data_IF_498009538805
#
_entry.id   IF_498009538805
#
_cell.length_a   1.000
_cell.length_b   1.000
_cell.length_c   1.000
_cell.angle_alpha   90.00
_cell.angle_beta   90.00
_cell.angle_gamma   90.00
#
_symmetry.space_group_name_H-M   'P 1'
#
loop_
_entity.id
_entity.type
_entity.pdbx_description
1 polymer ?
#
# COMPACT_ATOMS: atom_id res chain seq x y z
N UNK A 1 -10.97 -7.56 3.31
CA UNK A 1 -10.74 -7.60 2.05
C UNK A 1 -9.37 -8.08 2.25
N UNK A 2 -8.89 -9.03 1.23
CA UNK A 2 -7.30 -9.02 1.08
C UNK A 2 -6.50 -7.71 0.65
N UNK A 3 -7.03 -6.68 0.42
CA UNK A 3 -6.48 -5.24 0.23
C UNK A 3 -6.48 -4.80 1.37
N UNK A 4 -7.35 -4.78 1.93
CA UNK A 4 -7.13 -4.40 3.77
C UNK A 4 -6.25 -4.53 4.32
N UNK A 5 -6.74 -6.18 4.30
CA UNK A 5 -5.21 -6.61 5.09
C UNK A 5 -3.75 -6.42 4.27
N UNK A 6 -4.03 -5.99 3.35
CA UNK A 6 -2.59 -5.88 2.82
C UNK A 6 -1.73 -4.93 3.43
N UNK A 7 -2.93 -3.54 3.67
CA UNK A 7 -2.16 -1.90 4.20
C UNK A 7 -2.10 -2.34 5.46
N UNK A 8 -2.43 -3.41 6.22
CA UNK A 8 -2.65 -3.37 7.87
C UNK A 8 -1.21 -4.06 7.93
N UNK A 9 -0.55 -5.08 7.00
CA UNK A 9 0.33 -5.52 7.36
C UNK A 9 1.75 -4.83 6.61
N UNK A 10 1.44 -3.56 5.45
CA UNK A 10 2.40 -2.45 5.22
C UNK A 10 2.54 -2.20 6.31
N UNK A 11 1.17 -1.10 7.11
CA UNK A 11 1.59 -0.55 8.15
C UNK A 11 2.10 -1.29 9.28
N UNK A 12 2.21 -2.36 9.87
CA UNK A 12 2.95 -3.04 10.38
C UNK A 12 4.74 -3.54 9.97
N UNK A 13 4.97 -3.64 9.05
CA UNK A 13 6.17 -3.53 8.15
C UNK A 13 6.92 -2.35 8.11
N UNK A 14 6.07 -0.88 8.35
CA UNK A 14 6.26 0.53 8.09
C UNK A 14 6.36 1.05 9.36
N UNK A 15 6.20 0.17 10.56
CA UNK A 15 5.33 0.54 11.69
C UNK A 15 4.90 1.76 12.02
N UNK A 16 4.02 1.78 11.26
CA UNK A 16 2.54 2.72 11.09
C UNK A 16 1.35 2.08 11.92
N UNK A 17 0.61 2.70 12.57
CA UNK A 17 -0.65 2.56 13.16
C UNK A 17 -2.26 2.40 12.37
N UNK A 18 -2.07 0.88 12.09
CA UNK A 18 -3.37 0.99 10.83
C UNK A 18 -4.63 1.41 11.36
N UNK A 19 -4.71 2.28 13.09
CA UNK A 19 -5.98 2.52 13.05
C UNK A 19 -5.71 3.86 13.25
N UNK A 20 -5.08 4.64 12.65
CA UNK A 20 -4.55 6.00 12.41
C UNK A 20 -5.76 6.66 11.59
N UNK A 21 -6.24 7.80 11.77
CA UNK A 21 -7.45 8.52 11.23
C UNK A 21 -7.51 8.42 9.27
N UNK A 22 -6.04 8.78 9.16
CA UNK A 22 -5.50 8.15 7.86
C UNK A 22 -5.63 6.70 7.28
N UNK A 23 -5.45 6.40 8.02
CA UNK A 23 -4.89 4.59 7.28
C UNK A 23 -6.64 4.53 7.57
N UNK A 24 -7.33 4.54 8.23
CA UNK A 24 -8.80 3.86 8.45
C UNK A 24 -9.59 4.07 7.40
N UNK A 25 -9.65 5.86 6.79
CA UNK A 25 -10.39 6.32 5.83
C UNK A 25 -9.73 6.02 4.79
N UNK A 26 -8.45 5.58 4.56
CA UNK A 26 -8.09 4.45 3.42
C UNK A 26 -8.53 3.32 3.54
N UNK A 27 -8.29 2.95 4.35
CA UNK A 27 -9.65 1.20 4.49
C UNK A 27 -10.37 1.09 3.91
N UNK A 28 -11.04 2.16 4.92
CA UNK A 28 -12.90 2.19 4.12
C UNK A 28 -12.97 2.82 2.91
N UNK A 29 -11.67 3.27 1.93
CA UNK A 29 -12.23 3.65 0.64
C UNK A 29 -11.73 2.53 -0.01
N UNK A 30 -11.16 1.52 0.35
CA UNK A 30 -10.79 0.38 -0.24
C UNK A 30 -11.30 -0.64 -0.28
N UNK A 31 -12.30 -0.29 1.01
CA UNK A 31 -13.65 -1.78 0.96
C UNK A 31 -14.56 -1.42 0.32
N UNK A 32 -15.07 -0.22 -0.20
CA UNK A 32 -16.36 0.70 -0.92
C UNK A 32 -15.60 0.17 -2.79
N UNK A 33 -14.52 0.46 -2.90
CA UNK A 33 -13.67 0.07 -4.07
C UNK A 33 -14.29 -1.24 -4.34
N UNK A 34 -14.10 -2.38 -3.34
CA UNK A 34 -14.14 -3.74 -3.47
C UNK A 34 -15.63 -4.27 -3.83
N UNK A 35 -16.81 -3.29 -3.06
CA UNK A 35 -17.96 -3.24 -3.35
C UNK A 35 -18.54 -3.38 -4.81
N UNK A 36 -17.78 -1.76 -5.40
CA UNK A 36 -18.33 -1.42 -6.49
C UNK A 36 -17.48 -2.72 -7.69
N UNK A 37 -16.70 -3.31 -7.32
CA UNK A 37 -15.89 -4.17 -8.30
C UNK A 37 -17.46 -5.46 -8.49
N UNK A 38 -17.75 -6.07 -7.42
CA UNK A 38 -18.77 -7.12 -6.63
C UNK A 38 -19.87 -6.35 -7.96
N UNK A 39 -20.23 -5.34 -8.02
CA UNK A 39 -21.15 -4.94 -8.97
C UNK A 39 -21.08 -4.61 -9.82
N UNK A 40 -20.50 -4.84 -10.67
CA UNK A 40 -20.12 -5.00 -12.26
C UNK A 40 -19.24 -3.68 -12.10
N UNK A 41 -19.05 -3.66 -13.69
CA UNK A 41 -17.97 -2.59 -14.34
C UNK A 41 -18.45 -1.26 -13.63
N UNK A 42 -17.09 -0.95 -13.25
CA UNK A 42 -17.28 0.73 -13.06
C UNK A 42 -17.00 1.56 -14.19
N UNK A 43 -18.09 2.81 -14.53
CA UNK A 43 -18.43 3.49 -15.38
C UNK A 43 -16.29 3.88 -15.85
N UNK A 44 -16.28 4.43 -16.71
CA UNK A 44 -15.41 5.20 -17.08
C UNK A 44 -14.93 6.67 -15.78
N UNK A 45 -13.41 6.92 -15.86
CA UNK A 45 -12.82 7.29 -14.68
C UNK A 45 -13.30 9.03 -15.52
N UNK A 46 -14.60 9.31 -15.56
CA UNK A 46 -14.79 10.82 -15.24
C UNK A 46 -15.46 11.24 -14.20
N UNK A 47 -15.69 10.72 -12.97
CA UNK A 47 -16.31 10.28 -11.86
C UNK A 47 -14.97 10.81 -10.59
N UNK A 48 -15.39 11.52 -9.73
CA UNK A 48 -13.92 12.00 -8.49
C UNK A 48 -13.50 10.48 -8.41
N UNK A 49 -14.97 9.12 -7.83
CA UNK A 49 -15.08 8.20 -7.68
C UNK A 49 -14.22 7.27 -8.24
N UNK A 50 -14.17 7.27 -9.58
CA UNK A 50 -13.32 6.72 -10.76
C UNK A 50 -12.20 7.19 -10.74
N UNK A 51 -11.61 8.10 -10.40
CA UNK A 51 -9.94 9.05 -9.71
C UNK A 51 -9.69 7.78 -8.90
N UNK A 52 -10.68 8.16 -7.64
CA UNK A 52 -10.01 7.54 -6.38
C UNK A 52 -9.85 6.56 -6.58
N UNK A 53 -10.94 5.36 -7.48
CA UNK A 53 -10.72 3.81 -7.72
C UNK A 53 -8.80 3.38 -8.45
N UNK A 54 -8.93 4.74 -9.30
CA UNK A 54 -7.40 4.82 -10.01
C UNK A 54 -6.30 4.66 -9.31
N UNK A 55 -6.54 5.43 -8.41
CA UNK A 55 -5.26 5.94 -6.91
C UNK A 55 -5.42 4.79 -6.20
N UNK A 56 -6.57 4.10 -5.80
CA UNK A 56 -6.39 3.14 -5.22
C UNK A 56 -5.47 1.92 -5.77
N UNK A 57 -6.09 1.65 -7.25
CA UNK A 57 -5.32 0.98 -7.50
C UNK A 57 -3.83 0.69 -7.82
N UNK A 58 -3.25 2.25 -7.82
CA UNK A 58 -2.12 2.18 -7.99
C UNK A 58 -1.11 2.46 -6.68
N UNK A 59 -1.88 2.71 -6.06
CA UNK A 59 -1.24 2.64 -4.77
C UNK A 59 -1.04 1.27 -4.08
N UNK A 60 -2.13 -0.14 -4.30
CA UNK A 60 -1.86 -1.34 -4.11
C UNK A 60 -0.75 -1.70 -5.01
N UNK A 61 -0.50 -1.12 -6.04
CA UNK A 61 0.53 -1.99 -6.79
C UNK A 61 1.75 -1.86 -6.20
N UNK A 62 2.04 -0.05 -6.06
CA UNK A 62 2.98 0.31 -5.77
C UNK A 62 3.42 -0.32 -4.29
N UNK A 63 2.36 -0.74 -3.46
CA UNK A 63 2.76 -1.24 -2.12
C UNK A 63 3.18 -2.75 -2.47
N UNK A 64 2.74 -3.23 -3.24
CA UNK A 64 2.83 -4.50 -3.22
C UNK A 64 3.88 -5.23 -3.89
N UNK A 65 4.57 -4.03 -5.07
CA UNK A 65 6.15 -3.83 -5.60
C UNK A 65 7.27 -3.68 -4.62
N UNK A 66 6.71 -2.80 -3.81
CA UNK A 66 7.83 -2.02 -2.70
C UNK A 66 8.29 -3.43 -1.74
N UNK A 67 6.73 -4.05 -0.96
CA UNK A 67 6.83 -5.22 -0.09
C UNK A 67 7.59 -6.56 -0.79
N UNK A 68 7.23 -6.76 -1.88
CA UNK A 68 8.09 -8.20 -2.56
C UNK A 68 9.44 -7.08 -2.82
N UNK A 69 10.21 -6.61 -3.22
CA UNK A 69 11.20 -6.07 -3.23
C UNK A 69 12.03 -5.58 -1.71
N UNK A 70 11.37 -5.94 -0.84
CA UNK A 70 12.21 -5.53 0.59
C UNK A 70 12.39 -6.93 1.29
N UNK A 71 11.00 -7.91 0.83
CA UNK A 71 11.22 -9.34 1.42
C UNK A 71 12.41 -9.71 0.16
N UNK A 72 13.00 -9.42 -0.55
CA UNK A 72 14.14 -9.68 -1.08
C UNK A 72 15.70 -9.07 -0.47
N UNK A 73 15.65 -8.55 0.25
CA UNK A 73 16.62 -7.28 0.91
C UNK A 73 16.77 -7.81 2.04
N UNK A 74 17.95 -8.02 2.35
CA UNK A 74 18.68 -7.95 3.81
C UNK A 74 18.18 -6.57 4.80
N UNK A 75 17.66 -6.79 5.47
CA UNK A 75 17.87 -5.17 6.87
C UNK A 75 19.54 -4.75 6.80
N UNK A 76 18.63 -3.69 6.79
CA UNK A 76 20.06 -2.30 6.41
C UNK A 76 20.61 -1.74 5.55
N UNK A 77 19.49 -2.90 4.52
CA UNK A 77 20.03 -2.56 2.88
C UNK A 77 19.20 -1.62 2.14
N UNK A 78 19.31 -1.34 0.65
CA UNK A 78 18.24 -0.74 -0.12
C UNK A 78 17.87 -2.15 -0.94
N UNK A 79 16.60 -1.74 -1.68
CA UNK A 79 16.56 -2.56 -2.63
C UNK A 79 17.28 -2.26 -4.02
N UNK A 80 17.38 -3.09 -4.64
CA UNK A 80 17.71 -2.67 -6.10
C UNK A 80 16.74 -1.61 -6.62
N UNK A 81 16.85 -0.91 -8.14
CA UNK A 81 15.93 -0.14 -8.45
C UNK A 81 14.73 -0.47 -8.69
N UNK A 82 13.65 -0.10 -8.36
CA UNK A 82 12.09 -0.36 -8.80
C UNK A 82 12.12 0.44 -10.36
N UNK A 83 12.23 -0.40 -11.04
CA UNK A 83 11.57 0.15 -12.64
C UNK A 83 10.29 1.10 -12.71
N UNK A 84 9.33 0.60 -12.38
CA UNK A 84 8.10 1.03 -11.90
C UNK A 84 7.79 1.77 -11.16
N UNK A 85 8.95 2.39 -10.18
CA UNK A 85 8.73 3.23 -9.06
C UNK A 85 9.79 4.19 -9.14
N UNK A 86 9.58 4.89 -10.53
CA UNK A 86 10.91 6.40 -11.10
C UNK A 86 11.96 5.45 -10.38
N UNK A 87 12.69 4.11 -10.45
CA UNK A 87 13.98 3.60 -10.37
C UNK A 87 14.15 4.01 -9.11
N UNK A 88 13.06 4.41 -7.98
CA UNK A 88 13.62 4.57 -6.78
C UNK A 88 14.33 3.38 -5.87
N UNK A 89 14.72 3.19 -5.14
CA UNK A 89 15.48 2.70 -3.77
C UNK A 89 14.67 2.33 -2.32
N UNK A 90 14.45 1.39 -1.83
CA UNK A 90 13.40 1.57 -0.78
C UNK A 90 14.43 0.69 0.13
N UNK A 91 15.07 1.48 1.60
CA UNK A 91 15.70 0.91 2.59
C UNK A 91 14.90 -0.22 3.40
N UNK A 92 15.23 -1.32 3.71
CA UNK A 92 14.77 -1.79 4.98
C UNK A 92 15.76 -1.98 6.05
N UNK A 93 15.12 -1.01 7.58
CA UNK A 93 15.34 -0.76 8.05
C UNK A 93 15.98 -1.97 8.90
N UNK A 94 16.41 -1.56 9.92
CA UNK A 94 17.08 -2.96 10.74
C UNK A 94 15.98 -3.32 12.22
N UNK A 95 15.90 -3.40 13.03
CA UNK A 95 15.19 -3.76 14.28
C UNK A 95 15.34 -2.75 15.40
N UNK A 96 16.69 -2.46 15.03
CA UNK A 96 16.75 -1.39 15.50
C UNK A 96 16.23 0.29 15.56
N UNK A 97 16.45 0.56 13.73
CA UNK A 97 16.07 1.28 13.35
C UNK A 97 14.08 1.63 13.05
N UNK A 98 13.97 0.61 13.26
CA UNK A 98 12.24 0.75 13.14
C UNK A 98 11.78 0.94 14.33
N UNK A 99 10.92 2.38 14.12
CA UNK A 99 10.62 2.94 15.36
C UNK A 99 9.43 1.58 15.80
N UNK A 100 9.19 2.01 17.18
CA UNK A 100 8.89 1.23 17.90
C UNK A 100 7.39 1.50 17.81
N UNK A 101 5.99 0.73 18.21
CA UNK A 101 4.84 0.77 18.23
C UNK A 101 4.45 0.87 19.39
N UNK A 102 3.90 1.82 19.93
CA UNK A 102 3.87 2.57 21.31
C UNK A 102 2.69 2.23 21.64
#
# INVERSE_FOLDING_TARGET
SLLDGEIVQACDELDLDPEAPKVILLRHMILSHHGLLEYGSPARPQLLEAEILHQLDELDASIMTIQTALRQTAPGEYTDRLFSLDNRRFYRPTNEETLKKS
#
